data_IF_793330390595
#
_entry.id   IF_793330390595
#
_cell.length_a   1.000
_cell.length_b   1.000
_cell.length_c   1.000
_cell.angle_alpha   90.00
_cell.angle_beta   90.00
_cell.angle_gamma   90.00
#
_symmetry.space_group_name_H-M   'P 1'
#
loop_
_entity.id
_entity.type
_entity.pdbx_description
1 polymer ?
#
# COMPACT_ATOMS: atom_id res chain seq x y z
N UNK A 1 18.48 30.72 18.57
CA UNK A 1 17.16 30.44 18.49
C UNK A 1 17.13 29.84 17.49
N UNK A 2 17.28 29.96 16.18
CA UNK A 2 17.24 29.51 14.94
C UNK A 2 17.32 28.33 14.95
N UNK A 3 18.28 27.49 15.51
CA UNK A 3 18.54 26.13 15.56
C UNK A 3 17.63 25.23 16.73
N UNK A 4 17.21 26.05 17.44
CA UNK A 4 16.18 25.34 18.38
C UNK A 4 14.74 25.03 17.64
N UNK A 5 14.26 26.57 16.80
CA UNK A 5 13.12 26.16 16.24
C UNK A 5 13.33 24.86 14.96
N UNK A 6 14.51 24.74 13.74
CA UNK A 6 14.92 23.97 13.17
C UNK A 6 14.22 22.56 13.72
N UNK A 7 15.58 22.29 15.13
CA UNK A 7 15.28 21.07 16.07
C UNK A 7 14.24 20.80 15.97
N UNK A 8 13.36 21.86 16.52
CA UNK A 8 11.87 21.49 16.69
C UNK A 8 11.07 20.95 15.65
N UNK A 9 10.88 21.71 14.81
CA UNK A 9 10.50 21.56 13.05
C UNK A 9 11.03 19.92 12.76
N UNK A 10 11.90 19.79 12.67
CA UNK A 10 12.66 18.03 12.22
C UNK A 10 11.83 17.20 13.55
N UNK A 11 11.73 17.21 14.36
CA UNK A 11 11.22 16.32 15.61
C UNK A 11 9.95 16.12 15.17
N UNK A 12 8.85 17.26 15.32
CA UNK A 12 7.30 17.37 15.24
C UNK A 12 7.47 17.03 13.54
N UNK A 13 8.36 16.93 12.87
CA UNK A 13 7.68 16.37 11.31
C UNK A 13 7.76 14.99 11.32
N UNK A 14 8.87 14.40 12.00
CA UNK A 14 9.13 12.94 11.82
C UNK A 14 8.34 12.16 12.63
N UNK A 15 7.68 13.04 14.04
CA UNK A 15 6.70 12.41 14.89
C UNK A 15 5.29 12.45 14.17
N UNK A 16 5.10 13.31 13.06
CA UNK A 16 3.63 13.51 12.42
C UNK A 16 3.66 12.43 11.47
N UNK A 17 5.02 12.50 10.88
CA UNK A 17 4.84 11.73 9.65
C UNK A 17 4.82 10.05 9.94
N UNK A 18 5.69 9.59 11.06
CA UNK A 18 5.40 8.45 11.99
C UNK A 18 4.56 8.15 12.80
N UNK A 19 3.81 8.99 12.83
CA UNK A 19 2.23 8.50 13.49
C UNK A 19 1.16 8.25 12.27
N UNK A 20 1.25 9.23 11.62
CA UNK A 20 0.23 9.11 10.10
C UNK A 20 0.37 8.08 9.47
N UNK A 21 1.76 7.41 9.07
CA UNK A 21 1.89 6.05 8.16
C UNK A 21 2.02 5.49 9.22
N UNK A 22 2.02 5.13 10.56
CA UNK A 22 1.80 3.88 11.58
C UNK A 22 0.20 3.85 11.01
N UNK A 23 -0.49 4.61 11.42
CA UNK A 23 -1.80 4.75 11.39
C UNK A 23 -2.59 4.06 10.09
N UNK A 24 -2.34 4.76 9.21
CA UNK A 24 -2.48 4.02 7.78
C UNK A 24 -1.91 2.62 7.54
N UNK A 25 -0.37 2.44 7.63
CA UNK A 25 -0.32 0.79 7.92
C UNK A 25 -0.83 0.07 8.18
N UNK A 26 -1.12 0.10 10.02
CA UNK A 26 -2.14 -0.53 10.72
C UNK A 26 -3.86 -1.10 10.10
N UNK A 27 -4.52 0.32 9.41
CA UNK A 27 -5.76 0.24 8.57
C UNK A 27 -5.56 -0.35 7.29
N UNK A 28 -4.47 -0.29 6.68
CA UNK A 28 -4.57 -1.04 5.41
C UNK A 28 -3.99 -2.68 5.53
N UNK A 29 -3.18 -3.03 6.50
CA UNK A 29 -3.35 -4.66 6.96
C UNK A 29 -4.48 -5.12 7.71
N UNK A 30 -5.13 -3.91 8.05
CA UNK A 30 -6.29 -4.49 9.29
C UNK A 30 -7.44 -4.70 8.02
N UNK A 31 -7.74 -3.67 7.29
CA UNK A 31 -8.72 -3.71 6.38
C UNK A 31 -8.20 -5.02 4.71
N UNK A 32 -7.39 -4.76 4.57
CA UNK A 32 -7.27 -5.46 3.52
C UNK A 32 -7.13 -7.25 4.30
N UNK A 33 -6.81 -7.33 5.38
CA UNK A 33 -6.50 -9.11 6.07
C UNK A 33 -8.04 -9.25 6.34
N UNK A 34 -9.02 -8.36 6.59
CA UNK A 34 -10.33 -8.60 6.66
C UNK A 34 -11.34 -9.22 5.43
N UNK A 35 -10.88 -8.57 4.42
CA UNK A 35 -11.63 -9.08 2.88
C UNK A 35 -11.10 -10.07 2.61
N UNK A 36 -9.56 -10.49 2.74
CA UNK A 36 -8.89 -11.83 2.55
C UNK A 36 -9.56 -12.98 3.18
N UNK A 37 -9.85 -12.40 4.54
CA UNK A 37 -10.76 -13.37 5.60
C UNK A 37 -11.83 -13.60 5.07
N UNK A 38 -12.68 -12.60 4.63
CA UNK A 38 -14.32 -12.38 4.05
C UNK A 38 -14.33 -13.46 2.80
N UNK A 39 -13.29 -13.16 1.82
CA UNK A 39 -13.11 -13.69 0.37
C UNK A 39 -13.00 -15.58 1.08
N UNK A 40 -12.01 -15.66 1.91
CA UNK A 40 -11.83 -17.26 2.32
C UNK A 40 -12.68 -17.75 2.91
N UNK A 41 -14.19 -16.83 3.57
CA UNK A 41 -15.04 -17.06 4.52
C UNK A 41 -16.27 -17.80 3.53
N UNK A 42 -16.11 -17.20 2.38
CA UNK A 42 -17.26 -17.38 0.99
C UNK A 42 -16.61 -18.19 0.07
N UNK A 43 -15.40 -18.79 0.01
CA UNK A 43 -14.87 -19.54 -1.15
C UNK A 43 -15.31 -20.86 -1.67
N UNK A 44 -16.69 -21.24 -1.13
CA UNK A 44 -17.50 -22.51 -2.16
C UNK A 44 -18.33 -21.53 -3.08
N UNK A 45 -18.29 -20.33 -3.53
CA UNK A 45 -18.90 -19.92 -4.18
C UNK A 45 -18.03 -19.18 -5.31
N UNK A 46 -17.49 -19.37 -6.14
CA UNK A 46 -16.77 -19.23 -7.15
C UNK A 46 -16.51 -18.20 -8.40
N UNK A 47 -16.46 -17.37 -8.38
CA UNK A 47 -17.19 -15.98 -9.65
C UNK A 47 -15.15 -15.58 -9.68
N UNK A 48 -15.78 -15.31 -11.21
CA UNK A 48 -13.86 -14.69 -11.75
C UNK A 48 -13.60 -13.51 -10.57
N UNK A 49 -14.73 -12.55 -10.14
CA UNK A 49 -14.47 -11.39 -9.45
C UNK A 49 -13.85 -11.65 -8.48
N UNK A 50 -13.52 -12.40 -8.14
CA UNK A 50 -13.16 -12.63 -6.34
C UNK A 50 -11.29 -12.83 -6.65
N UNK A 51 -11.17 -13.62 -7.64
CA UNK A 51 -9.39 -13.34 -7.46
C UNK A 51 -9.15 -11.95 -7.48
N UNK A 52 -9.60 -10.96 -8.32
CA UNK A 52 -8.81 -9.97 -9.03
C UNK A 52 -9.35 -8.74 -7.02
N UNK A 53 -9.88 -9.08 -6.33
CA UNK A 53 -9.95 -8.63 -4.99
C UNK A 53 -8.73 -9.17 -4.35
N UNK A 54 -8.32 -10.43 -4.25
CA UNK A 54 -7.58 -11.30 -3.51
C UNK A 54 -6.29 -10.52 -3.99
N UNK A 55 -5.95 -10.22 -5.25
CA UNK A 55 -5.12 -9.69 -5.89
C UNK A 55 -4.23 -8.40 -5.37
N UNK A 56 -5.74 -7.71 -5.50
CA UNK A 56 -5.48 -6.39 -4.80
C UNK A 56 -5.12 -6.12 -3.03
N UNK A 57 -5.58 -7.25 -2.41
CA UNK A 57 -5.67 -7.15 -0.75
C UNK A 57 -4.03 -7.70 -0.93
N UNK A 58 -3.49 -8.56 -1.78
CA UNK A 58 -1.98 -9.45 -0.98
C UNK A 58 -1.45 -7.74 -1.40
N UNK A 59 -1.34 -7.20 -2.33
CA UNK A 59 -0.15 -6.03 -3.01
C UNK A 59 -0.51 -5.21 -2.13
N UNK A 60 -2.00 -4.63 -1.83
CA UNK A 60 -1.82 -3.42 -0.85
C UNK A 60 -1.07 -4.10 0.81
N UNK A 61 -1.35 -5.39 1.24
CA UNK A 61 -0.92 -5.57 2.35
C UNK A 61 0.83 -5.79 2.27
N UNK A 62 1.49 -6.30 0.96
CA UNK A 62 2.66 -5.88 0.55
C UNK A 62 3.49 -4.80 0.64
N UNK A 63 3.02 -3.86 0.41
CA UNK A 63 3.34 -2.08 0.44
C UNK A 63 2.95 -1.65 1.56
N UNK A 64 1.91 -2.25 2.72
CA UNK A 64 1.91 -2.05 3.89
C UNK A 64 3.14 -2.17 4.74
N UNK A 65 3.50 -3.70 4.64
CA UNK A 65 4.52 -4.07 5.14
C UNK A 65 5.63 -3.61 5.11
N UNK A 66 6.28 -3.35 3.55
CA UNK A 66 7.76 -3.07 2.87
C UNK A 66 7.30 -1.78 2.81
N UNK A 67 6.49 -1.07 1.95
CA UNK A 67 6.95 0.30 1.16
C UNK A 67 6.98 1.84 1.98
N UNK A 68 5.53 1.46 3.22
CA UNK A 68 5.49 2.12 4.47
C UNK A 68 6.75 2.68 5.43
N UNK A 69 7.19 1.11 5.46
CA UNK A 69 8.76 1.74 6.93
C UNK A 69 10.30 2.17 5.91
N UNK A 70 10.21 1.90 4.71
CA UNK A 70 11.32 2.49 3.89
C UNK A 70 11.36 3.72 3.65
N UNK A 71 9.57 4.28 2.87
CA UNK A 71 9.38 5.43 3.19
C UNK A 71 9.97 6.37 3.86
N UNK A 72 9.52 5.73 5.33
CA UNK A 72 9.45 6.35 6.70
C UNK A 72 10.77 6.86 6.94
N UNK A 73 11.92 5.54 6.98
CA UNK A 73 13.34 6.09 7.04
C UNK A 73 14.10 6.85 5.65
N UNK A 74 13.80 6.75 4.52
CA UNK A 74 14.10 7.27 3.90
C UNK A 74 13.87 9.34 3.85
N UNK A 75 12.34 9.43 4.60
CA UNK A 75 11.87 10.79 5.05
C UNK A 75 12.88 11.49 5.94
N UNK A 76 13.19 10.41 6.93
CA UNK A 76 14.08 10.95 8.30
C UNK A 76 15.85 11.12 7.94
N UNK A 77 15.97 10.34 7.27
CA UNK A 77 17.34 10.72 6.40
C UNK A 77 17.69 11.91 5.50
N UNK A 78 16.86 11.68 4.96
CA UNK A 78 17.18 12.52 3.82
C UNK A 78 18.13 11.82 2.50
N UNK A 79 18.42 10.71 3.00
CA UNK A 79 19.65 9.73 2.27
C UNK A 79 18.97 8.12 2.41
N UNK A 80 19.25 7.51 1.64
CA UNK A 80 19.13 5.90 1.52
C UNK A 80 20.21 5.36 2.69
N UNK A 81 19.69 5.04 3.57
CA UNK A 81 20.99 4.53 4.55
C UNK A 81 21.65 2.77 4.21
N UNK A 82 20.56 2.11 3.54
CA UNK A 82 20.96 1.13 2.94
C UNK A 82 21.04 1.35 1.61
N UNK A 83 21.77 -0.72 0.93
CA UNK A 83 22.54 -0.78 -0.46
C UNK A 83 21.45 -0.08 -1.50
N UNK A 84 21.96 0.04 -2.23
CA UNK A 84 21.57 0.74 -3.66
C UNK A 84 20.57 -0.16 -3.85
N UNK A 85 20.97 -1.25 -4.33
CA UNK A 85 19.89 -2.21 -4.98
C UNK A 85 18.50 -2.42 -4.09
N UNK A 86 18.48 -2.38 -2.70
CA UNK A 86 17.23 -1.92 -1.44
C UNK A 86 16.15 -0.92 -2.61
N UNK A 87 16.85 0.31 -2.63
CA UNK A 87 16.41 1.32 -3.38
C UNK A 87 15.55 1.14 -4.64
N UNK A 88 16.25 0.69 -5.55
CA UNK A 88 15.62 0.36 -6.63
C UNK A 88 14.02 -1.11 -6.48
N UNK A 89 14.96 -1.93 -5.65
CA UNK A 89 13.89 -2.90 -5.27
C UNK A 89 12.45 -2.22 -4.28
N UNK A 90 12.70 -1.33 -3.89
CA UNK A 90 11.30 -0.66 -2.77
C UNK A 90 10.91 0.08 -3.60
N UNK A 91 11.53 0.98 -4.61
CA UNK A 91 10.88 2.28 -5.93
C UNK A 91 10.15 0.94 -6.93
N UNK A 92 10.53 0.01 -7.52
CA UNK A 92 10.32 -0.75 -8.66
C UNK A 92 8.72 -1.80 -7.68
N UNK A 93 9.00 -1.52 -6.23
CA UNK A 93 7.62 -2.46 -6.27
C UNK A 93 6.06 -1.17 -5.83
N UNK A 94 6.79 -0.17 -5.52
CA UNK A 94 5.98 0.63 -5.34
C UNK A 94 5.17 0.90 -6.70
N UNK A 95 6.25 1.15 -7.99
CA UNK A 95 5.43 1.31 -9.12
C UNK A 95 5.01 0.50 -9.69
N UNK A 96 5.15 -1.09 -8.95
CA UNK A 96 4.36 -1.86 -9.89
C UNK A 96 3.49 -2.06 -8.78
N UNK A 97 3.09 -2.18 -7.49
CA UNK A 97 1.62 -1.97 -6.96
C UNK A 97 1.01 -1.23 -7.21
N UNK A 98 1.24 0.41 -7.40
CA UNK A 98 0.00 1.24 -7.97
C UNK A 98 -0.11 0.58 -9.55
N UNK A 99 0.78 0.32 -10.24
CA UNK A 99 0.03 -0.58 -11.43
C UNK A 99 -0.46 -1.52 -11.25
N UNK A 100 -0.66 -2.27 -10.47
CA UNK A 100 -1.75 -3.49 -10.31
C UNK A 100 -2.64 -3.00 -9.66
N UNK A 101 -2.72 -1.48 -8.52
CA UNK A 101 -4.07 -1.72 -8.35
C UNK A 101 -4.96 -0.91 -9.20
N UNK A 102 -4.18 -0.27 -10.34
CA UNK A 102 -4.99 0.67 -11.46
C UNK A 102 -5.74 -0.67 -12.11
N UNK A 103 -4.49 -1.41 -12.53
CA UNK A 103 -5.06 -2.61 -13.71
C UNK A 103 -6.33 -3.37 -13.31
N UNK A 104 -6.01 -3.26 -11.63
CA UNK A 104 -7.45 -4.23 -11.01
C UNK A 104 -8.32 -3.78 -11.11
N UNK A 105 -8.72 -2.34 -10.75
CA UNK A 105 -9.59 -1.41 -10.87
C UNK A 105 -10.15 -1.55 -11.79
N UNK A 106 -9.52 -1.38 -13.35
CA UNK A 106 -10.05 -1.06 -14.42
C UNK A 106 -10.72 -2.83 -15.24
N UNK A 107 -9.91 -3.78 -14.61
CA UNK A 107 -10.62 -4.97 -14.72
C UNK A 107 -11.89 -4.95 -13.66
N UNK A 108 -11.91 -4.97 -12.31
CA UNK A 108 -13.46 -4.65 -12.09
C UNK A 108 -14.04 -3.89 -12.63
N UNK A 109 -14.01 -2.71 -13.62
CA UNK A 109 -14.69 -1.53 -14.34
C UNK A 109 -15.17 -2.54 -15.67
N UNK A 110 -14.15 -3.35 -16.58
CA UNK A 110 -14.62 -3.95 -17.76
C UNK A 110 -15.43 -5.21 -17.46
N UNK A 111 -15.19 -6.07 -16.06
CA UNK A 111 -16.01 -6.98 -16.10
C UNK A 111 -17.65 -6.53 -15.67
N UNK A 112 -17.99 -5.42 -14.86
CA UNK A 112 -19.38 -4.43 -14.75
C UNK A 112 -19.71 -4.31 -16.26
N UNK A 113 -18.72 -3.76 -17.15
CA UNK A 113 -19.32 -2.88 -18.45
C UNK A 113 -19.65 -4.22 -19.50
N UNK A 114 -18.96 -5.54 -19.04
CA UNK A 114 -19.49 -6.60 -19.84
C UNK A 114 -20.71 -7.06 -19.49
N UNK A 115 -21.20 -7.51 -17.78
CA UNK A 115 -22.14 -7.75 -17.60
C UNK A 115 -23.48 -6.97 -17.80
N UNK A 116 -23.12 -5.44 -18.07
CA UNK A 116 -24.22 -4.77 -18.50
C UNK A 116 -24.67 -4.43 -19.98
N UNK A 117 -23.14 -5.22 -20.71
CA UNK A 117 -23.80 -4.54 -22.27
C UNK A 117 -23.74 -6.14 -22.91
N UNK A 118 -23.63 -7.31 -21.84
CA UNK A 118 -24.16 -8.29 -22.36
C UNK A 118 -25.68 -8.60 -22.43
N UNK A 119 -26.89 -8.04 -23.39
CA UNK A 119 -27.73 -8.24 -23.78
C UNK A 119 -27.81 -9.45 -24.40
#
# INVERSE_FOLDING_TARGET
MEDLSKQLNWSLRSIIVLTICGLITIFTILGNGLVLISVKLRFHARSYSDYFIVSLCLADFFVGLFVMPFMTIHSIYLRWPFHYRLCYIWMSIDFTCSTASFLTLASMALDRYYALTNV
#
